data_IF_173574316248
#
_entry.id   IF_173574316248
#
_cell.length_a   1.000
_cell.length_b   1.000
_cell.length_c   1.000
_cell.angle_alpha   90.00
_cell.angle_beta   90.00
_cell.angle_gamma   90.00
#
_symmetry.space_group_name_H-M   'P 1'
#
loop_
_entity.id
_entity.type
_entity.pdbx_description
1 polymer ?
#
# COMPACT_ATOMS: atom_id res chain seq x y z
N UNK A 1 -11.85 -30.85 32.22
CA UNK A 1 -10.08 -31.02 32.27
C UNK A 1 -9.85 -31.45 30.49
N UNK A 2 -9.78 -30.50 30.03
CA UNK A 2 -9.52 -30.02 28.15
C UNK A 2 -8.15 -30.33 28.28
N UNK A 3 -7.43 -30.99 27.83
CA UNK A 3 -6.18 -31.33 27.75
C UNK A 3 -5.70 -29.94 26.21
N UNK A 4 -5.03 -28.73 27.00
CA UNK A 4 -4.46 -27.82 25.94
C UNK A 4 -3.23 -28.95 25.11
N UNK A 5 -3.35 -28.88 23.86
CA UNK A 5 -2.44 -29.27 23.08
C UNK A 5 -1.43 -28.60 22.82
N UNK A 6 -0.39 -28.50 23.56
CA UNK A 6 0.74 -27.75 24.12
C UNK A 6 1.99 -28.11 23.11
N UNK A 7 1.70 -28.59 22.17
CA UNK A 7 2.58 -29.19 21.36
C UNK A 7 2.64 -28.69 19.30
N UNK A 8 1.54 -27.62 18.96
CA UNK A 8 2.03 -27.20 18.02
C UNK A 8 2.93 -26.31 17.76
N UNK A 9 4.06 -26.61 16.94
CA UNK A 9 5.28 -25.19 16.70
C UNK A 9 4.74 -24.15 16.24
N UNK A 10 4.87 -22.69 16.85
CA UNK A 10 4.46 -21.59 16.50
C UNK A 10 4.35 -21.21 15.16
N UNK A 11 3.41 -20.98 14.95
CA UNK A 11 3.23 -20.53 13.29
C UNK A 11 2.48 -19.43 13.41
N UNK A 12 3.38 -18.33 12.99
CA UNK A 12 2.99 -16.69 12.62
C UNK A 12 1.48 -16.57 11.89
N UNK A 13 1.54 -17.23 10.51
CA UNK A 13 0.08 -17.28 9.92
C UNK A 13 -1.37 -17.74 9.85
N UNK A 14 -1.02 -18.68 11.11
CA UNK A 14 -2.34 -19.39 12.12
C UNK A 14 -2.74 -18.86 13.27
N UNK A 15 -1.81 -18.15 13.67
CA UNK A 15 -1.83 -17.03 14.83
C UNK A 15 -2.23 -15.29 13.94
N UNK A 16 -2.01 -14.93 13.40
CA UNK A 16 -2.58 -14.13 12.45
C UNK A 16 -4.01 -13.88 12.45
N UNK A 17 -4.47 -15.14 11.47
CA UNK A 17 -5.54 -15.83 11.26
C UNK A 17 -6.79 -15.90 12.44
N UNK A 18 -5.92 -16.04 13.76
CA UNK A 18 -7.03 -16.20 14.58
C UNK A 18 -6.89 -14.54 15.36
N UNK A 19 -6.13 -13.79 15.20
CA UNK A 19 -6.12 -12.58 15.96
C UNK A 19 -7.50 -11.40 15.07
N UNK A 20 -6.96 -11.90 13.71
CA UNK A 20 -8.22 -11.44 12.64
C UNK A 20 -9.33 -12.26 13.23
N UNK A 21 -9.70 -13.08 13.14
CA UNK A 21 -11.25 -13.38 14.06
C UNK A 21 -11.62 -13.27 15.26
N UNK A 22 -10.88 -13.50 15.89
CA UNK A 22 -10.99 -13.20 17.83
C UNK A 22 -11.16 -11.30 17.83
N UNK A 23 -10.50 -10.74 16.88
CA UNK A 23 -10.70 -9.50 16.61
C UNK A 23 -11.97 -8.95 16.20
N UNK A 24 -12.23 -9.31 14.94
CA UNK A 24 -13.87 -9.31 14.57
C UNK A 24 -14.92 -9.54 15.12
N UNK A 25 -14.48 -10.31 16.02
CA UNK A 25 -16.07 -10.80 16.89
C UNK A 25 -15.92 -9.97 18.21
N UNK A 26 -14.68 -10.24 18.89
CA UNK A 26 -14.56 -9.37 20.30
C UNK A 26 -14.64 -8.04 20.73
N UNK A 27 -14.10 -7.31 19.57
CA UNK A 27 -13.74 -5.52 19.14
C UNK A 27 -15.08 -4.84 18.58
N UNK A 28 -16.18 -4.46 19.48
CA UNK A 28 -17.06 -4.61 18.79
C UNK A 28 -17.31 -2.85 17.42
N UNK A 29 -15.91 -2.14 17.48
CA UNK A 29 -15.67 -1.10 16.42
C UNK A 29 -15.46 -1.58 15.14
N UNK A 30 -13.97 -2.61 15.67
CA UNK A 30 -13.72 -3.52 14.54
C UNK A 30 -15.37 -4.37 14.00
N UNK A 31 -15.66 -5.06 14.59
CA UNK A 31 -16.95 -6.02 14.34
C UNK A 31 -17.82 -5.35 13.07
N UNK A 32 -18.50 -4.05 13.34
CA UNK A 32 -19.43 -2.94 12.86
C UNK A 32 -18.62 -2.81 11.76
N UNK A 33 -17.53 -2.30 11.52
CA UNK A 33 -16.70 -1.83 10.51
C UNK A 33 -16.92 -2.85 9.50
N UNK A 34 -16.27 -3.93 9.54
CA UNK A 34 -15.64 -5.17 8.89
C UNK A 34 -16.89 -6.26 8.87
N UNK A 35 -18.10 -5.92 9.40
CA UNK A 35 -19.37 -6.71 8.74
C UNK A 35 -20.45 -5.60 7.16
N UNK A 36 -19.93 -3.94 7.90
CA UNK A 36 -20.05 -2.92 6.61
C UNK A 36 -19.25 -3.26 5.07
N UNK A 37 -17.64 -4.46 5.35
CA UNK A 37 -17.87 -4.16 3.73
C UNK A 37 -18.97 -5.16 2.93
N UNK A 38 -20.06 -6.20 3.70
CA UNK A 38 -20.58 -6.41 3.52
C UNK A 38 -21.70 -5.78 2.11
N UNK A 39 -21.78 -4.56 2.65
CA UNK A 39 -22.50 -3.22 1.69
C UNK A 39 -21.56 -2.61 0.70
N UNK A 40 -20.54 -2.52 0.77
CA UNK A 40 -19.85 -1.83 0.08
C UNK A 40 -20.07 -2.10 -1.78
N UNK A 41 -20.06 -1.07 -2.48
CA UNK A 41 -20.30 -1.36 -4.19
C UNK A 41 -19.03 -1.26 -4.76
N UNK A 42 -19.29 -2.23 -5.99
CA UNK A 42 -18.24 -2.08 -6.83
C UNK A 42 -18.83 -1.78 -8.61
N UNK A 43 -18.29 -0.53 -8.92
CA UNK A 43 -18.06 -0.35 -10.18
C UNK A 43 -16.61 -0.77 -10.96
N UNK A 44 -16.44 -1.50 -12.15
CA UNK A 44 -15.07 -1.96 -12.73
C UNK A 44 -15.06 -1.01 -14.14
N UNK A 45 -13.64 -0.40 -14.37
CA UNK A 45 -13.70 -0.14 -15.47
C UNK A 45 -12.87 -0.04 -16.44
N UNK A 46 -13.01 -0.74 -18.00
CA UNK A 46 -11.82 -1.42 -18.11
C UNK A 46 -11.11 -0.67 -19.71
N UNK A 47 -10.00 -0.91 -19.19
CA UNK A 47 -8.92 -0.03 -20.44
C UNK A 47 -8.36 -1.37 -21.26
N UNK A 48 -9.16 -2.01 -21.85
CA UNK A 48 -8.42 -3.15 -22.91
C UNK A 48 -7.76 -4.33 -22.06
N UNK A 49 -6.42 -3.78 -21.42
CA UNK A 49 -5.56 -5.10 -20.99
C UNK A 49 -5.22 -5.06 -19.74
N UNK A 50 -6.06 -3.91 -18.99
CA UNK A 50 -5.94 -3.42 -17.48
C UNK A 50 -7.47 -3.26 -16.70
N UNK A 51 -7.66 -3.05 -15.68
CA UNK A 51 -8.93 -2.92 -15.19
C UNK A 51 -8.42 -1.65 -13.92
N UNK A 52 -9.46 -0.69 -13.41
CA UNK A 52 -9.82 -0.12 -12.22
C UNK A 52 -11.24 -0.52 -11.95
N UNK A 53 -11.28 -0.94 -10.39
CA UNK A 53 -12.14 -1.06 -9.63
C UNK A 53 -12.32 -0.14 -8.85
N UNK A 54 -13.42 0.55 -8.67
CA UNK A 54 -13.96 1.88 -7.83
C UNK A 54 -14.87 1.13 -6.53
N UNK A 55 -14.44 1.11 -5.59
CA UNK A 55 -15.65 0.65 -4.29
C UNK A 55 -15.51 2.04 -3.41
N UNK A 56 -17.07 2.43 -3.60
CA UNK A 56 -17.75 2.81 -2.56
C UNK A 56 -17.66 1.99 -1.12
N UNK A 57 -17.57 2.95 -0.24
CA UNK A 57 -17.00 2.28 1.36
C UNK A 57 -17.22 3.69 2.08
N UNK A 58 -18.04 3.83 3.05
CA UNK A 58 -18.72 5.15 3.66
C UNK A 58 -17.72 5.63 4.60
N UNK A 59 -17.73 3.72 5.33
CA UNK A 59 -17.05 3.76 6.62
C UNK A 59 -15.07 4.45 6.86
N UNK A 60 -15.08 4.72 5.49
CA UNK A 60 -13.60 5.28 5.27
C UNK A 60 -13.15 6.76 4.84
N UNK A 61 -14.91 7.60 5.11
CA UNK A 61 -14.64 8.93 5.19
C UNK A 61 -13.73 9.91 6.13
N UNK A 62 -13.75 9.16 7.50
CA UNK A 62 -12.81 9.61 7.97
C UNK A 62 -11.12 9.36 7.57
N UNK A 63 -10.20 8.49 6.86
CA UNK A 63 -9.51 8.04 7.02
C UNK A 63 -8.96 8.86 5.81
N UNK A 64 -10.26 8.92 4.53
CA UNK A 64 -9.81 9.41 3.58
C UNK A 64 -9.78 10.79 3.24
N UNK A 65 -10.58 11.33 4.39
CA UNK A 65 -10.55 13.24 4.91
C UNK A 65 -9.43 13.39 6.03
N UNK A 66 -8.43 12.46 6.21
CA UNK A 66 -7.65 13.12 7.13
C UNK A 66 -6.84 14.14 7.24
N UNK A 67 -6.81 14.81 8.25
CA UNK A 67 -5.42 15.79 7.74
C UNK A 67 -4.13 15.58 8.44
N UNK A 68 -3.47 15.31 7.50
CA UNK A 68 -1.95 15.37 7.42
C UNK A 68 -1.34 15.97 7.38
N UNK A 69 -1.11 17.08 7.40
CA UNK A 69 -0.39 18.38 7.61
C UNK A 69 0.42 18.56 8.87
N UNK A 70 1.94 18.73 8.90
CA UNK A 70 2.34 18.47 10.15
C UNK A 70 1.85 19.20 11.43
N UNK A 71 1.04 20.34 10.69
CA UNK A 71 0.38 21.18 12.33
C UNK A 71 -0.94 20.27 12.65
N UNK A 72 -1.51 19.61 12.25
CA UNK A 72 -2.76 18.81 12.40
C UNK A 72 -2.12 17.68 13.16
N UNK A 73 -1.08 16.76 12.68
CA UNK A 73 -0.22 15.89 13.03
C UNK A 73 0.16 16.16 14.74
N UNK A 74 0.94 16.97 14.49
CA UNK A 74 1.54 17.78 15.64
C UNK A 74 0.98 17.92 17.44
N UNK A 75 -0.53 18.23 17.00
CA UNK A 75 -2.03 18.19 17.95
C UNK A 75 -2.52 17.17 18.16
N UNK A 76 -2.87 15.98 17.68
CA UNK A 76 -3.01 14.65 17.83
C UNK A 76 -2.26 13.48 18.80
N UNK A 77 -2.84 12.76 19.43
CA UNK A 77 -1.93 11.70 20.25
C UNK A 77 -1.62 10.86 18.70
N UNK A 78 -0.66 10.14 18.69
CA UNK A 78 -0.42 9.30 18.19
C UNK A 78 -1.27 7.82 17.71
N UNK A 79 -2.47 7.82 17.07
CA UNK A 79 -2.85 6.30 17.36
C UNK A 79 -2.23 4.87 17.08
N UNK A 80 -0.76 5.56 16.52
CA UNK A 80 -0.28 3.68 16.51
C UNK A 80 0.82 3.68 17.34
N UNK A 81 0.70 4.69 18.06
CA UNK A 81 1.55 4.28 19.89
C UNK A 81 0.89 3.10 20.82
N UNK A 82 1.75 2.40 21.33
CA UNK A 82 1.14 1.12 22.14
C UNK A 82 0.12 2.43 23.67
N UNK A 83 0.29 3.36 24.40
CA UNK A 83 -0.04 3.73 25.16
C UNK A 83 -1.28 4.79 24.41
N UNK A 84 -1.68 4.38 23.01
CA UNK A 84 -2.70 5.69 22.77
C UNK A 84 -3.89 4.10 21.84
N UNK A 85 -3.41 3.42 21.68
CA UNK A 85 -3.80 2.08 21.50
C UNK A 85 -5.56 1.67 22.68
N UNK A 86 -6.53 1.34 21.86
CA UNK A 86 -7.58 0.93 22.43
C UNK A 86 -7.12 -0.60 23.23
N UNK A 87 -7.76 -0.65 24.37
CA UNK A 87 -7.76 -1.42 25.06
C UNK A 87 -7.89 -2.91 24.51
N UNK A 88 -8.98 -2.91 23.59
CA UNK A 88 -9.63 -4.16 22.58
C UNK A 88 -9.31 -4.63 21.92
N UNK A 89 -7.89 -3.70 21.12
CA UNK A 89 -7.03 -3.91 20.03
C UNK A 89 -6.03 -4.89 20.39
N UNK A 90 -6.00 -5.71 20.58
CA UNK A 90 -5.01 -6.85 20.64
C UNK A 90 -3.79 -7.20 19.47
N UNK A 91 -2.55 -6.94 19.53
CA UNK A 91 -2.06 -7.55 18.60
C UNK A 91 -1.06 -8.87 19.06
N UNK A 92 -0.05 -9.15 17.99
CA UNK A 92 1.10 -10.11 17.71
C UNK A 92 2.49 -9.30 17.64
N UNK A 93 3.04 -9.63 18.45
CA UNK A 93 4.70 -9.36 17.71
C UNK A 93 5.38 -9.92 17.23
N UNK A 94 5.73 -9.11 15.58
CA UNK A 94 6.99 -9.95 14.91
C UNK A 94 8.55 -8.96 15.02
N UNK A 95 9.45 -9.55 15.07
CA UNK A 95 10.74 -9.51 15.03
C UNK A 95 10.77 -8.37 16.26
N UNK A 96 10.08 -8.65 17.46
CA UNK A 96 10.26 -7.78 18.62
C UNK A 96 9.82 -6.37 18.55
N UNK A 97 10.50 -5.88 17.52
CA UNK A 97 9.70 -4.68 17.05
C UNK A 97 8.88 -4.04 16.16
N UNK A 98 8.00 -4.61 16.10
CA UNK A 98 6.45 -4.80 15.72
C UNK A 98 5.34 -5.54 15.91
N UNK A 99 4.45 -4.86 15.81
CA UNK A 99 2.98 -5.24 16.45
C UNK A 99 2.11 -5.28 15.11
N UNK A 100 1.78 -6.49 14.93
CA UNK A 100 0.91 -6.72 13.93
C UNK A 100 -0.44 -6.91 14.71
N UNK A 101 -1.26 -5.81 14.25
CA UNK A 101 -2.98 -5.38 14.27
C UNK A 101 -3.72 -5.21 13.27
N UNK A 102 -4.82 -5.71 13.53
CA UNK A 102 -6.20 -5.44 12.40
C UNK A 102 -6.21 -4.27 12.59
N UNK A 103 -6.69 -3.43 11.29
CA UNK A 103 -6.97 -1.94 10.80
C UNK A 103 -8.41 -1.99 11.22
N UNK A 104 -8.97 -1.63 12.13
CA UNK A 104 -10.53 -0.95 12.72
C UNK A 104 -11.13 0.00 11.66
N UNK A 105 -10.51 -0.13 10.52
CA UNK A 105 -11.47 0.78 8.98
C UNK A 105 -10.70 0.11 8.18
N UNK A 106 -11.25 -1.38 7.83
CA UNK A 106 -10.89 -1.98 6.96
C UNK A 106 -11.34 -1.52 5.68
N UNK A 107 -10.29 -2.04 4.42
CA UNK A 107 -10.84 -1.62 2.88
C UNK A 107 -10.96 -3.10 2.33
N UNK A 108 -10.50 -3.88 3.32
CA UNK A 108 -10.20 -5.65 2.70
C UNK A 108 -10.98 -6.80 3.62
N UNK A 109 -11.26 -7.54 3.40
CA UNK A 109 -11.95 -8.86 4.56
C UNK A 109 -10.99 -8.82 5.54
N UNK A 110 -9.68 -8.86 5.46
CA UNK A 110 -8.29 -8.59 6.06
C UNK A 110 -7.55 -7.69 5.64
N UNK A 111 -7.50 -6.86 6.79
CA UNK A 111 -6.65 -5.82 6.61
C UNK A 111 -6.13 -5.08 8.18
N UNK A 112 -4.65 -5.66 7.68
CA UNK A 112 -3.69 -5.15 8.77
C UNK A 112 -2.98 -3.95 8.85
N UNK A 113 -2.69 -3.82 9.97
CA UNK A 113 -2.06 -2.37 10.20
C UNK A 113 -0.41 -2.94 11.45
N UNK A 114 0.59 -2.77 10.77
CA UNK A 114 1.69 -3.16 11.52
C UNK A 114 2.81 -2.06 11.86
N UNK A 115 2.59 -1.36 12.78
CA UNK A 115 3.10 -0.30 13.21
C UNK A 115 4.43 -0.83 14.01
N UNK A 116 5.50 -0.04 13.92
CA UNK A 116 7.12 -0.15 14.37
C UNK A 116 6.22 0.02 16.16
N UNK A 117 6.69 -0.38 17.11
CA UNK A 117 6.61 -0.42 18.22
C UNK A 117 7.34 1.36 18.79
N UNK A 118 8.43 1.90 18.34
CA UNK A 118 9.02 2.65 18.66
C UNK A 118 8.63 4.28 17.57
N UNK A 119 7.82 4.72 18.25
CA UNK A 119 7.25 6.18 17.28
C UNK A 119 8.44 6.88 16.54
N UNK A 120 8.85 6.15 15.12
CA UNK A 120 9.76 6.72 14.16
C UNK A 120 9.32 7.60 12.73
N UNK A 121 9.40 8.15 12.21
CA UNK A 121 8.79 8.91 10.95
C UNK A 121 8.48 7.41 9.95
N UNK A 122 7.47 7.91 9.50
CA UNK A 122 7.45 7.08 8.08
C UNK A 122 8.74 7.14 6.47
N UNK A 123 9.87 6.26 6.89
CA UNK A 123 9.96 6.51 5.88
C UNK A 123 11.20 4.60 5.43
N UNK A 124 10.82 4.30 4.38
CA UNK A 124 10.82 2.98 4.30
C UNK A 124 12.38 2.25 4.08
N UNK A 125 13.23 3.07 3.54
CA UNK A 125 14.68 2.84 3.46
C UNK A 125 15.31 2.00 4.37
N UNK A 126 15.06 2.21 5.77
CA UNK A 126 15.88 1.76 6.47
C UNK A 126 14.94 0.34 7.16
N UNK A 127 14.23 0.19 6.49
CA UNK A 127 12.91 -0.76 6.84
C UNK A 127 12.28 -2.15 5.89
N UNK A 128 13.28 -1.73 4.66
CA UNK A 128 13.00 -2.47 3.45
C UNK A 128 13.07 -4.26 3.52
N UNK A 129 13.87 -4.15 4.31
CA UNK A 129 14.59 -5.52 4.67
C UNK A 129 13.86 -6.21 5.67
N UNK A 130 13.27 -5.55 6.62
CA UNK A 130 11.84 -6.19 7.55
C UNK A 130 10.48 -6.36 6.43
N UNK A 131 10.33 -5.52 5.79
CA UNK A 131 9.14 -5.52 4.60
C UNK A 131 9.55 -7.15 3.86
N UNK A 132 10.53 -7.33 3.77
CA UNK A 132 10.75 -8.60 3.19
C UNK A 132 10.80 -9.73 3.69
N UNK A 133 11.40 -9.56 4.84
CA UNK A 133 11.44 -11.12 6.11
C UNK A 133 9.68 -11.07 6.13
N UNK A 134 8.83 -10.43 6.52
CA UNK A 134 7.21 -10.16 7.29
C UNK A 134 6.68 -10.85 5.67
N UNK A 135 7.26 -10.57 4.66
CA UNK A 135 6.15 -10.64 3.25
C UNK A 135 6.49 -12.78 3.16
N UNK A 136 7.20 -12.94 3.32
CA UNK A 136 8.04 -14.12 3.33
C UNK A 136 7.42 -15.17 4.30
N UNK A 137 7.09 -14.46 5.47
CA UNK A 137 6.57 -15.50 6.80
C UNK A 137 5.25 -15.12 6.41
N UNK A 138 4.55 -14.28 5.76
CA UNK A 138 3.13 -14.52 5.76
C UNK A 138 2.78 -14.21 4.20
N UNK A 139 3.14 -15.10 3.25
CA UNK A 139 2.90 -15.26 2.25
C UNK A 139 1.69 -15.30 1.78
N UNK A 140 0.23 -15.32 2.31
CA UNK A 140 -0.99 -15.22 2.12
C UNK A 140 -1.37 -13.76 1.81
N UNK A 141 -0.53 -12.71 2.13
CA UNK A 141 -0.49 -11.24 2.28
C UNK A 141 0.13 -10.59 1.07
N UNK A 142 -0.69 -9.49 0.59
CA UNK A 142 -0.06 -8.32 0.66
C UNK A 142 0.37 -7.30 1.10
N UNK A 143 1.94 -7.12 1.28
CA UNK A 143 1.79 -5.73 1.87
C UNK A 143 1.72 -4.37 1.05
N UNK A 144 1.51 -3.38 1.84
CA UNK A 144 1.37 -1.83 1.05
C UNK A 144 2.29 -1.07 2.27
N UNK A 145 3.12 0.13 1.40
CA UNK A 145 3.59 0.88 2.39
C UNK A 145 2.84 2.40 1.31
N UNK A 146 2.91 3.34 2.18
CA UNK A 146 2.40 4.30 1.70
C UNK A 146 3.29 5.46 2.45
N UNK A 147 4.57 5.84 1.48
CA UNK A 147 5.20 7.18 1.78
C UNK A 147 4.43 8.35 2.71
N UNK A 148 5.03 9.26 3.20
CA UNK A 148 4.90 9.94 4.24
C UNK A 148 4.03 11.39 3.89
N UNK A 149 3.86 11.30 2.48
CA UNK A 149 3.52 12.78 1.43
C UNK A 149 2.83 11.84 0.30
N UNK A 150 2.77 10.27 0.85
CA UNK A 150 1.62 9.51 -0.48
C UNK A 150 0.55 8.71 0.26
N UNK A 151 -0.01 9.26 1.23
CA UNK A 151 -1.03 9.01 1.57
C UNK A 151 -1.31 8.31 3.14
N UNK A 152 0.11 8.32 3.48
CA UNK A 152 0.30 7.78 5.26
C UNK A 152 -0.91 8.40 5.83
N UNK A 153 -1.19 7.82 6.84
CA UNK A 153 -2.35 8.17 7.75
C UNK A 153 -1.75 9.14 9.27
N UNK A 154 -0.78 8.42 9.37
CA UNK A 154 0.39 8.56 10.54
C UNK A 154 1.98 8.69 9.72
N UNK A 155 2.65 9.87 8.98
CA UNK A 155 3.71 10.00 8.19
C UNK A 155 4.40 10.50 9.76
N UNK A 156 4.39 10.22 10.71
CA UNK A 156 4.88 10.78 11.97
C UNK A 156 5.52 9.19 12.74
N UNK A 157 4.53 8.07 12.23
CA UNK A 157 4.76 6.87 12.70
C UNK A 157 4.75 5.66 11.82
N UNK A 158 6.39 5.43 11.95
CA UNK A 158 6.47 4.17 11.03
C UNK A 158 5.51 3.22 10.82
N UNK A 159 4.92 2.28 10.13
CA UNK A 159 4.08 1.32 9.85
C UNK A 159 4.04 0.93 8.26
N UNK A 160 3.33 -0.69 8.11
CA UNK A 160 3.19 -1.32 7.22
C UNK A 160 2.04 -1.52 7.24
N UNK A 161 1.00 -2.00 6.17
CA UNK A 161 -0.25 -2.17 6.10
C UNK A 161 -0.07 -3.79 5.01
N UNK A 162 -1.52 -4.57 5.39
CA UNK A 162 -1.36 -5.70 4.32
C UNK A 162 -3.14 -6.05 4.42
N UNK A 163 -2.93 -6.79 3.32
CA UNK A 163 -4.14 -7.56 2.57
C UNK A 163 -4.38 -8.87 2.02
N UNK A 164 -5.43 -9.73 2.32
CA UNK A 164 -5.02 -10.74 1.39
C UNK A 164 -5.11 -10.58 0.28
N UNK A 165 -3.92 -11.58 -0.52
CA UNK A 165 -3.52 -11.09 -1.89
C UNK A 165 -4.39 -11.09 -2.61
N UNK A 166 -4.12 -10.41 -3.93
CA UNK A 166 -5.14 -10.72 -5.20
C UNK A 166 -6.06 -9.89 -4.62
N UNK A 167 -6.02 -8.75 -4.07
CA UNK A 167 -7.28 -7.70 -3.76
C UNK A 167 -7.15 -6.50 -4.88
N UNK A 168 -5.86 -5.81 -4.94
CA UNK A 168 -5.23 -5.00 -5.79
C UNK A 168 -5.40 -5.53 -7.50
N UNK A 169 -5.86 -4.96 -8.42
CA UNK A 169 -6.36 -5.28 -10.09
C UNK A 169 -4.58 -5.66 -10.49
N UNK A 170 -3.37 -4.66 -9.98
CA UNK A 170 -2.25 -4.99 -10.07
C UNK A 170 -1.66 -6.12 -9.98
N UNK A 171 -2.05 -6.75 -9.00
CA UNK A 171 -1.65 -8.25 -8.46
C UNK A 171 -1.68 -9.16 -9.40
N UNK A 172 -2.45 -8.63 -10.17
CA UNK A 172 -3.20 -10.26 -11.16
C UNK A 172 -2.66 -9.75 -12.93
N UNK A 173 -2.75 -8.40 -12.57
CA UNK A 173 -2.20 -8.03 -14.40
C UNK A 173 -1.16 -8.04 -14.90
N UNK A 174 -0.06 -7.49 -13.38
CA UNK A 174 1.64 -6.78 -13.41
C UNK A 174 2.53 -7.93 -14.56
N UNK A 175 2.09 -9.12 -14.60
CA UNK A 175 3.00 -9.85 -15.77
C UNK A 175 2.34 -9.85 -17.18
N UNK A 176 1.05 -9.68 -17.53
CA UNK A 176 0.45 -9.44 -18.95
C UNK A 176 0.95 -7.78 -19.48
N UNK A 177 1.03 -6.51 -18.28
CA UNK A 177 1.20 -5.54 -18.78
C UNK A 177 2.64 -5.55 -19.08
N UNK A 178 3.77 -6.12 -17.94
CA UNK A 178 4.88 -6.11 -18.17
C UNK A 178 5.05 -6.96 -19.69
N UNK A 179 4.81 -7.76 -19.61
CA UNK A 179 4.85 -8.78 -21.41
C UNK A 179 4.71 -7.26 -22.26
N UNK A 180 3.61 -6.52 -22.53
CA UNK A 180 2.74 -6.32 -23.24
C UNK A 180 3.48 -4.68 -23.32
N UNK A 181 3.81 -3.49 -22.30
CA UNK A 181 4.12 -2.82 -22.29
C UNK A 181 5.14 -2.24 -21.55
N UNK A 182 6.19 -3.85 -20.85
CA UNK A 182 7.12 -3.48 -19.83
C UNK A 182 8.74 -2.78 -20.58
N UNK A 183 9.26 -1.96 -20.09
CA UNK A 183 10.61 -1.53 -20.47
C UNK A 183 11.31 -2.39 -19.43
N UNK A 184 12.36 -3.17 -20.14
CA UNK A 184 13.49 -4.09 -19.60
C UNK A 184 14.24 -2.94 -19.00
N UNK A 185 14.68 -2.98 -18.14
CA UNK A 185 15.45 -2.37 -17.25
C UNK A 185 17.02 -3.19 -16.57
N UNK A 186 16.64 -4.05 -16.05
CA UNK A 186 17.14 -5.45 -15.68
C UNK A 186 16.82 -6.75 -15.73
N UNK A 187 18.41 -7.44 -16.41
CA UNK A 187 17.85 -8.93 -15.80
C UNK A 187 19.06 -9.85 -15.84
N UNK A 188 18.94 -10.81 -14.44
CA UNK A 188 19.73 -11.54 -14.30
C UNK A 188 19.33 -13.23 -14.07
N UNK A 189 20.10 -13.82 -13.45
CA UNK A 189 19.65 -15.15 -13.08
C UNK A 189 18.84 -14.86 -11.67
N UNK A 190 18.47 -14.13 -11.09
CA UNK A 190 17.89 -13.95 -10.05
C UNK A 190 16.71 -13.11 -10.00
N UNK A 191 16.72 -12.11 -10.63
CA UNK A 191 16.13 -10.73 -11.00
C UNK A 191 15.70 -10.33 -12.40
N UNK A 192 14.89 -9.62 -12.38
CA UNK A 192 14.36 -8.78 -13.26
C UNK A 192 13.90 -7.71 -12.83
N UNK A 193 13.73 -6.32 -13.50
CA UNK A 193 13.46 -5.07 -12.95
C UNK A 193 12.70 -4.58 -14.74
N UNK A 194 11.74 -4.28 -14.49
CA UNK A 194 10.37 -3.97 -15.33
C UNK A 194 9.64 -2.24 -15.28
N UNK A 195 10.22 -1.48 -15.87
CA UNK A 195 9.44 -0.52 -15.95
C UNK A 195 8.56 0.19 -16.77
N UNK A 196 6.74 0.28 -16.40
CA UNK A 196 5.61 0.07 -17.19
C UNK A 196 5.32 1.68 -16.82
N UNK A 197 4.92 2.47 -18.02
CA UNK A 197 5.05 3.83 -18.60
C UNK A 197 3.05 4.27 -18.52
N UNK A 198 2.95 5.30 -19.42
CA UNK A 198 1.64 5.45 -19.46
C UNK A 198 0.53 4.91 -19.99
N UNK A 199 0.66 4.11 -21.03
CA UNK A 199 -0.22 2.86 -21.15
C UNK A 199 -0.98 2.13 -20.23
N UNK A 200 -0.08 1.86 -18.44
CA UNK A 200 -1.07 1.75 -17.39
C UNK A 200 -1.79 2.47 -17.07
N UNK A 201 -1.37 3.93 -17.17
CA UNK A 201 -1.84 5.23 -16.31
C UNK A 201 -1.13 5.32 -15.07
N UNK A 202 -0.61 4.52 -14.63
CA UNK A 202 0.14 4.24 -12.87
C UNK A 202 1.23 4.04 -13.56
N UNK A 203 2.66 5.05 -13.36
CA UNK A 203 3.95 5.06 -13.72
C UNK A 203 4.16 3.72 -12.81
N UNK A 204 5.19 2.86 -12.74
CA UNK A 204 5.41 1.86 -11.90
C UNK A 204 6.76 1.07 -12.19
N UNK A 205 7.78 0.75 -11.39
CA UNK A 205 8.63 -0.18 -11.33
C UNK A 205 8.57 -1.45 -10.73
N UNK A 206 8.45 -2.47 -11.46
CA UNK A 206 8.07 -3.95 -11.16
C UNK A 206 9.37 -4.89 -10.91
N UNK A 207 9.91 -5.16 -9.55
CA UNK A 207 11.14 -5.87 -9.41
C UNK A 207 10.62 -7.35 -8.91
N UNK A 208 11.44 -8.25 -9.23
CA UNK A 208 11.58 -9.49 -8.81
C UNK A 208 12.82 -9.94 -8.74
N UNK A 209 12.78 -11.10 -7.16
CA UNK A 209 13.59 -11.28 -7.23
C UNK A 209 13.64 -12.30 -6.42
N UNK A 210 14.73 -13.43 -6.63
CA UNK A 210 14.71 -14.89 -5.57
C UNK A 210 15.72 -14.51 -4.57
N UNK A 211 16.55 -13.79 -4.81
CA UNK A 211 17.34 -12.93 -3.80
C UNK A 211 17.18 -12.17 -2.63
N UNK A 212 17.26 -12.24 -1.31
CA UNK A 212 16.81 -11.02 -0.58
C UNK A 212 18.25 -10.47 -0.56
N UNK A 213 19.37 -10.54 -0.72
CA UNK A 213 20.62 -9.46 -0.82
C UNK A 213 20.21 -8.54 -2.50
N UNK A 214 20.42 -9.04 -3.34
CA UNK A 214 19.56 -8.61 -4.70
C UNK A 214 18.27 -7.73 -4.54
N UNK A 215 17.45 -8.02 -4.08
CA UNK A 215 16.28 -7.23 -3.88
C UNK A 215 16.52 -6.16 -2.88
N UNK A 216 17.53 -6.22 -2.03
CA UNK A 216 17.70 -5.05 -1.23
C UNK A 216 18.54 -4.06 -2.04
N UNK A 217 19.41 -4.49 -2.39
CA UNK A 217 20.49 -4.05 -3.71
C UNK A 217 19.83 -3.20 -4.48
N UNK A 218 19.01 -3.89 -5.04
CA UNK A 218 18.27 -3.16 -6.12
C UNK A 218 17.28 -2.26 -5.90
N UNK A 219 16.60 -2.04 -4.87
CA UNK A 219 15.73 -1.15 -4.09
C UNK A 219 16.42 0.19 -3.56
N UNK A 220 17.55 0.31 -2.99
CA UNK A 220 18.45 0.95 -2.52
C UNK A 220 19.04 2.08 -3.65
N UNK A 221 19.09 1.55 -5.05
CA UNK A 221 20.05 2.17 -6.34
C UNK A 221 18.14 2.99 -6.81
N UNK A 222 17.21 2.08 -6.70
CA UNK A 222 16.49 2.72 -6.94
C UNK A 222 15.62 4.03 -6.16
N UNK A 223 15.55 3.87 -4.94
CA UNK A 223 15.35 5.04 -4.02
C UNK A 223 16.04 5.93 -4.23
N UNK A 224 17.71 5.54 -4.11
CA UNK A 224 18.43 6.57 -4.19
C UNK A 224 18.32 7.33 -5.85
N UNK A 225 18.13 6.84 -6.62
CA UNK A 225 18.05 7.69 -8.34
C UNK A 225 16.09 8.28 -7.94
N UNK A 226 15.92 8.14 -7.43
CA UNK A 226 14.36 8.81 -6.96
C UNK A 226 14.58 10.23 -6.11
N UNK A 227 15.44 9.92 -5.26
CA UNK A 227 15.73 11.02 -4.43
C UNK A 227 16.78 11.92 -4.91
N UNK A 228 17.32 11.51 -6.29
CA UNK A 228 17.94 12.65 -6.25
C UNK A 228 17.63 14.52 -7.46
N UNK A 229 16.24 14.10 -7.16
CA UNK A 229 15.65 15.43 -7.51
C UNK A 229 15.58 16.59 -6.41
N UNK A 230 15.78 16.47 -5.25
CA UNK A 230 16.74 17.47 -4.35
C UNK A 230 14.87 17.59 -3.28
N UNK A 231 14.23 16.65 -2.93
CA UNK A 231 13.13 16.90 -2.09
C UNK A 231 13.87 16.29 -0.93
N UNK A 232 13.57 17.36 0.64
CA UNK A 232 14.02 16.92 1.53
C UNK A 232 12.90 15.69 2.00
N UNK A 233 13.99 14.59 2.70
CA UNK A 233 12.89 13.41 3.37
C UNK A 233 12.97 12.39 1.89
N UNK A 234 12.22 11.46 2.45
CA UNK A 234 11.80 10.20 1.56
C UNK A 234 11.60 10.80 0.30
N UNK A 235 11.50 10.08 -0.51
CA UNK A 235 11.00 10.39 -2.40
C UNK A 235 9.76 10.08 -2.02
N UNK A 236 8.68 10.71 -3.20
CA UNK A 236 7.39 10.19 -3.11
C UNK A 236 6.90 9.57 -3.86
N UNK A 237 6.82 8.32 -3.04
CA UNK A 237 6.26 6.87 -3.29
C UNK A 237 4.94 6.12 -3.01
N UNK A 238 4.66 5.04 -3.41
CA UNK A 238 3.76 3.86 -2.83
C UNK A 238 4.50 2.40 -3.10
N UNK A 239 4.28 1.30 -2.47
CA UNK A 239 5.06 0.19 -2.40
C UNK A 239 3.87 -0.45 -2.76
N UNK A 240 3.58 -1.89 -3.32
CA UNK A 240 3.06 -3.26 -2.67
C UNK A 240 4.75 -4.35 -2.85
N UNK A 241 4.18 -5.32 -1.77
CA UNK A 241 5.52 -6.01 -1.65
C UNK A 241 4.71 -7.75 -1.47
N UNK A 242 4.58 -8.48 -2.02
CA UNK A 242 4.54 -9.87 -1.62
C UNK A 242 5.88 -11.05 -1.91
N UNK A 243 5.90 -11.88 -1.22
CA UNK A 243 6.36 -13.36 -1.45
C UNK A 243 5.32 -14.49 -2.32
N UNK A 244 5.89 -14.95 -3.42
CA UNK A 244 5.36 -15.59 -4.14
C UNK A 244 6.00 -16.80 -4.42
N UNK A 245 5.77 -17.78 -4.49
CA UNK A 245 6.34 -19.17 -4.79
C UNK A 245 7.89 -18.93 -4.30
N UNK A 246 9.08 -18.52 -4.97
CA UNK A 246 10.64 -18.91 -4.42
C UNK A 246 10.90 -17.30 -4.24
N UNK A 247 9.97 -16.40 -4.70
CA UNK A 247 10.31 -14.99 -4.86
C UNK A 247 9.86 -14.05 -4.31
N UNK A 248 10.66 -12.38 -3.83
CA UNK A 248 9.65 -11.53 -3.85
C UNK A 248 9.11 -10.33 -4.86
N UNK A 249 8.06 -10.05 -4.87
CA UNK A 249 7.41 -9.32 -6.04
C UNK A 249 7.54 -7.80 -5.38
N UNK A 250 7.83 -6.83 -5.73
CA UNK A 250 7.63 -5.48 -5.28
C UNK A 250 7.02 -4.96 -6.53
N UNK A 251 5.96 -3.86 -6.25
CA UNK A 251 5.88 -2.94 -7.41
C UNK A 251 5.97 -1.66 -6.73
N UNK A 252 6.22 -0.86 -7.10
CA UNK A 252 6.63 0.53 -6.67
C UNK A 252 6.13 1.50 -7.27
N UNK A 253 5.37 2.62 -7.29
CA UNK A 253 5.01 3.80 -7.99
C UNK A 253 5.52 5.12 -7.43
N UNK A 254 6.28 5.57 -7.97
CA UNK A 254 7.06 7.08 -8.11
C UNK A 254 5.79 8.05 -8.48
N UNK A 255 5.82 8.98 -7.34
CA UNK A 255 5.03 9.93 -7.46
C UNK A 255 5.31 11.61 -7.56
N UNK A 256 4.34 12.09 -8.14
CA UNK A 256 4.92 13.51 -8.18
C UNK A 256 4.09 14.66 -7.03
N UNK A 257 2.53 13.81 -6.43
CA UNK A 257 1.51 14.63 -5.29
C UNK A 257 0.89 13.68 -5.13
N UNK A 258 0.60 14.24 -3.76
CA UNK A 258 -0.40 13.09 -3.17
C UNK A 258 -1.81 13.39 -3.37
N UNK A 259 -2.24 14.04 -3.63
CA UNK A 259 -3.69 14.36 -4.49
C UNK A 259 -4.05 15.16 -5.28
N UNK A 260 -5.25 14.81 -6.26
CA UNK A 260 -5.04 15.57 -7.48
C UNK A 260 -6.37 16.87 -6.96
N UNK A 261 -6.44 17.50 -8.17
CA UNK A 261 -7.25 19.17 -8.12
C UNK A 261 -8.51 18.51 -7.32
N UNK A 262 -9.24 17.87 -8.03
CA UNK A 262 -10.26 17.34 -8.03
C UNK A 262 -10.50 17.02 -6.31
N UNK A 263 -9.73 17.15 -5.63
CA UNK A 263 -9.82 16.38 -3.83
C UNK A 263 -9.65 18.16 -3.23
N UNK A 264 -9.37 19.34 -4.23
CA UNK A 264 -9.55 20.40 -3.37
C UNK A 264 -10.64 21.33 -4.13
N UNK A 265 -10.94 20.70 -5.18
CA UNK A 265 -12.16 21.22 -5.55
C UNK A 265 -13.21 21.84 -4.58
N UNK A 266 -14.46 22.74 -5.43
CA UNK A 266 -15.56 22.71 -4.45
C UNK A 266 -16.97 22.57 -5.46
N UNK A 267 -17.76 22.31 -4.28
CA UNK A 267 -19.22 21.98 -5.18
C UNK A 267 -18.99 20.85 -6.20
N UNK A 268 -19.66 20.79 -7.12
CA UNK A 268 -20.14 19.51 -7.80
C UNK A 268 -18.56 18.73 -8.34
N UNK A 269 -17.79 19.49 -8.53
CA UNK A 269 -16.01 19.19 -9.36
C UNK A 269 -15.49 18.38 -8.48
N UNK A 270 -15.47 18.83 -6.35
CA UNK A 270 -15.54 18.17 -5.20
C UNK A 270 -15.40 16.68 -5.53
N UNK A 271 -14.53 15.61 -5.93
CA UNK A 271 -14.04 14.06 -5.53
C UNK A 271 -13.01 13.68 -4.02
N UNK A 272 -13.98 13.61 -3.67
CA UNK A 272 -12.78 13.05 -2.49
C UNK A 272 -12.28 12.16 -2.42
N UNK A 273 -11.02 11.66 -3.37
CA UNK A 273 -10.33 10.80 -3.71
C UNK A 273 -8.69 11.60 -3.39
N UNK A 274 -7.60 9.97 -2.52
CA UNK A 274 -7.12 10.57 -2.84
C UNK A 274 -5.81 9.29 -2.54
N UNK A 275 -5.41 8.85 -4.01
CA UNK A 275 -4.69 7.71 -4.37
C UNK A 275 -3.73 7.45 -3.22
N UNK A 276 -3.53 6.20 -3.00
CA UNK A 276 -2.16 5.84 -2.04
C UNK A 276 -1.95 4.71 -2.73
N UNK A 277 -1.44 3.71 -1.98
CA UNK A 277 -0.80 2.05 -2.52
C UNK A 277 -2.11 1.39 -2.84
N UNK A 278 -3.35 1.41 -2.59
CA UNK A 278 -4.57 0.68 -2.68
C UNK A 278 -5.04 1.17 -4.02
N UNK A 279 -4.91 2.33 -4.41
CA UNK A 279 -5.83 3.14 -5.54
C UNK A 279 -4.71 2.44 -6.08
N UNK A 280 -2.84 3.39 -6.16
CA UNK A 280 -2.08 2.94 -7.00
C UNK A 280 -2.15 1.45 -7.61
N UNK A 281 -2.81 0.55 -6.96
CA UNK A 281 -2.73 -1.11 -7.20
C UNK A 281 -3.99 -1.31 -8.09
N UNK A 282 -5.02 -0.62 -8.42
CA UNK A 282 -6.13 -0.13 -9.05
C UNK A 282 -7.44 -0.07 -8.14
N UNK A 283 -7.49 0.34 -7.24
CA UNK A 283 -8.90 -0.55 -6.21
C UNK A 283 -9.01 1.09 -5.62
N UNK A 284 -9.75 2.16 -6.19
CA UNK A 284 -10.38 3.56 -6.09
C UNK A 284 -11.23 3.46 -4.96
N UNK A 285 -11.05 3.41 -3.99
CA UNK A 285 -11.93 4.12 -2.50
C UNK A 285 -12.86 5.27 -2.69
N UNK A 286 -13.67 5.00 -2.68
CA UNK A 286 -14.38 6.58 -2.05
C UNK A 286 -15.44 6.42 -1.54
N UNK A 287 -15.40 7.55 -0.40
CA UNK A 287 -16.10 7.36 0.61
C UNK A 287 -17.95 8.18 0.51
N UNK A 288 -17.99 8.84 -0.30
CA UNK A 288 -19.00 9.45 -0.66
C UNK A 288 -20.02 8.67 -1.96
N UNK A 289 -21.29 8.83 -1.65
CA UNK A 289 -21.71 7.67 -2.62
C UNK A 289 -21.67 8.93 -4.16
N UNK A 290 -21.97 10.21 -3.80
CA UNK A 290 -22.25 11.16 -5.23
C UNK A 290 -20.30 11.25 -6.02
N UNK A 291 -19.25 11.04 -5.04
CA UNK A 291 -18.06 10.84 -6.08
C UNK A 291 -18.07 9.03 -6.78
N UNK A 292 -18.76 8.26 -6.33
CA UNK A 292 -18.80 6.85 -6.57
C UNK A 292 -19.66 6.88 -8.18
N UNK A 293 -20.92 7.40 -7.85
CA UNK A 293 -21.72 7.27 -9.43
C UNK A 293 -21.48 8.36 -10.24
N UNK A 294 -20.49 9.86 -9.93
CA UNK A 294 -20.18 10.32 -10.84
C UNK A 294 -18.63 10.40 -11.37
N UNK A 295 -18.06 9.44 -11.06
CA UNK A 295 -16.81 8.61 -11.67
C UNK A 295 -16.79 8.20 -12.78
N UNK A 296 -16.06 8.62 -14.01
CA UNK A 296 -15.76 8.12 -14.86
C UNK A 296 -14.31 7.32 -15.60
N UNK A 297 -14.17 7.05 -16.60
CA UNK A 297 -12.78 6.44 -17.01
C UNK A 297 -12.12 7.97 -17.50
N UNK A 298 -12.12 8.83 -17.50
CA UNK A 298 -11.28 10.18 -17.96
C UNK A 298 -10.96 10.78 -16.94
N UNK A 299 -12.07 10.80 -15.54
CA UNK A 299 -11.70 11.06 -14.16
C UNK A 299 -10.35 10.67 -13.71
N UNK A 300 -10.48 9.38 -14.33
CA UNK A 300 -9.59 8.15 -13.49
C UNK A 300 -8.34 8.38 -14.28
N UNK A 301 -8.21 8.85 -15.96
CA UNK A 301 -7.10 9.35 -16.14
C UNK A 301 -6.38 10.11 -16.18
N UNK A 302 -7.27 11.61 -15.88
CA UNK A 302 -6.46 12.42 -15.02
C UNK A 302 -5.82 12.73 -13.97
N UNK A 303 -7.25 12.05 -12.58
CA UNK A 303 -6.46 11.72 -11.54
C UNK A 303 -4.81 11.04 -11.60
N UNK A 304 -4.84 9.89 -12.17
CA UNK A 304 -3.73 8.91 -12.58
C UNK A 304 -2.95 9.74 -12.71
N UNK A 305 -2.52 10.93 -13.90
CA UNK A 305 -1.74 10.88 -14.72
C UNK A 305 -1.12 12.51 -13.66
N UNK A 306 -2.38 13.33 -12.74
CA UNK A 306 -1.95 14.52 -12.00
C UNK A 306 -0.80 13.58 -10.64
N UNK A 307 -1.19 12.62 -10.02
CA UNK A 307 -0.40 11.91 -8.77
C UNK A 307 0.66 10.76 -9.08
N UNK A 308 1.00 10.65 -10.02
CA UNK A 308 1.91 9.94 -10.76
C UNK A 308 3.05 10.88 -11.29
N UNK A 309 4.69 9.87 -10.97
CA UNK A 309 5.31 10.80 -11.84
C UNK A 309 5.40 11.07 -13.02
N UNK A 310 5.24 12.48 -13.50
CA UNK A 310 5.59 13.31 -15.18
C UNK A 310 6.11 12.35 -15.80
N UNK A 311 6.11 12.53 -17.10
CA UNK A 311 6.55 11.72 -17.97
C UNK A 311 8.12 11.76 -18.13
N UNK A 312 8.43 12.79 -18.56
CA UNK A 312 9.72 13.53 -18.49
C UNK A 312 10.66 12.91 -17.32
N UNK A 313 10.17 13.29 -16.19
CA UNK A 313 10.91 12.29 -15.00
C UNK A 313 10.78 11.05 -14.91
N UNK A 314 9.83 10.39 -15.26
CA UNK A 314 9.94 9.20 -15.42
C UNK A 314 11.05 8.19 -16.37
N UNK A 315 11.50 8.91 -17.90
CA UNK A 315 11.91 8.30 -18.55
C UNK A 315 13.62 8.85 -18.35
N UNK A 316 13.61 10.00 -17.23
CA UNK A 316 15.02 10.25 -16.95
C UNK A 316 15.64 9.18 -15.69
N UNK A 317 14.60 8.55 -15.05
CA UNK A 317 14.64 8.14 -13.53
C UNK A 317 14.86 6.08 -14.28
N UNK A 318 14.42 5.82 -15.71
CA UNK A 318 14.52 4.61 -16.61
C UNK A 318 16.02 4.70 -17.34
N UNK A 319 16.15 6.22 -17.53
CA UNK A 319 18.06 6.10 -18.30
C UNK A 319 18.98 5.91 -16.86
N UNK A 320 19.11 6.85 -15.51
CA UNK A 320 19.54 6.41 -14.89
C UNK A 320 20.21 4.71 -14.47
N UNK A 321 18.73 4.41 -14.13
CA UNK A 321 18.38 3.08 -13.54
C UNK A 321 18.98 2.13 -14.78
N UNK A 322 18.42 2.19 -16.01
CA UNK A 322 19.92 1.55 -17.16
C UNK A 322 21.22 1.39 -16.66
N UNK A 323 21.64 2.41 -16.44
CA UNK A 323 23.14 2.26 -16.38
C UNK A 323 23.58 2.01 -14.77
N UNK A 324 23.06 1.91 -13.37
CA UNK A 324 23.09 1.83 -12.31
C UNK A 324 22.95 0.18 -11.88
N UNK A 325 21.91 -0.35 -12.05
CA UNK A 325 21.52 -1.61 -12.35
C UNK A 325 22.68 -2.72 -13.14
#
# INVERSE_FOLDING_TARGET
>A
MSSRNENRPYNLPDEVNKLIQQQKEGWELARKNYEGLKSVKTKTFDFEVFKIIAQFNPKRIRSSAAKTDSKSIRKRPCFLCEKNKPQEQTGIDFNSNYSILINPFPIFSEHLTIPLKEHLPQEIAPYFDDLLKISRKLPQFTFFYNGPKCGASAPDHFHFQACTKNKMPVEIEKNGIAAAYGDLLFQDQTSTITAIGNEYLRKLIHISSKSEQDMIHHFKIIINSLAEKGQEGEPMLNLLANFEGDRWEIILFPRDQQRPTQFFAEGLDQMLISPASVEMGGLVILPRKEDFEKLTQDDLKDIYNQVSMNDEDFEQLKEKLRVRL
#
